data_IF_397776488410
#
_entry.id   IF_397776488410
#
_cell.length_a   1.000
_cell.length_b   1.000
_cell.length_c   1.000
_cell.angle_alpha   90.00
_cell.angle_beta   90.00
_cell.angle_gamma   90.00
#
_symmetry.space_group_name_H-M   'P 1'
#
loop_
_entity.id
_entity.type
_entity.pdbx_description
1 polymer ?
#
# COMPACT_ATOMS: atom_id res chain seq x y z
N UNK A 1 31.83 9.49 4.76
CA UNK A 1 31.38 11.10 4.83
C UNK A 1 30.98 10.74 3.39
N UNK A 2 29.21 10.71 3.44
CA UNK A 2 28.76 11.42 1.73
C UNK A 2 27.70 12.02 2.21
N UNK A 3 28.05 13.36 2.17
CA UNK A 3 27.29 14.54 2.68
C UNK A 3 26.96 14.97 1.20
N UNK A 4 26.18 15.18 0.42
CA UNK A 4 25.56 15.60 -0.95
C UNK A 4 24.58 15.27 -1.65
N UNK A 5 23.90 14.21 -1.47
CA UNK A 5 23.41 13.69 -2.36
C UNK A 5 21.68 13.38 -2.42
N UNK A 6 21.00 13.88 -1.53
CA UNK A 6 20.21 13.36 -1.07
C UNK A 6 19.11 15.01 -0.92
N UNK A 7 18.14 15.05 -1.22
CA UNK A 7 17.58 16.82 -1.34
C UNK A 7 15.74 16.23 -0.96
N UNK A 8 15.50 16.60 0.55
CA UNK A 8 13.83 16.47 0.98
C UNK A 8 12.75 17.07 -0.57
N UNK A 9 12.41 16.14 -1.31
CA UNK A 9 11.44 16.39 -2.41
C UNK A 9 10.29 16.28 -2.33
N UNK A 10 9.21 16.79 -3.14
CA UNK A 10 8.13 15.48 -3.30
C UNK A 10 8.59 14.32 -4.16
N UNK A 11 7.51 13.49 -3.53
CA UNK A 11 7.59 11.89 -4.31
C UNK A 11 7.03 12.12 -5.15
N UNK A 12 7.83 11.71 -6.40
CA UNK A 12 7.53 11.84 -7.72
C UNK A 12 7.30 10.52 -8.24
N UNK A 13 7.03 9.52 -7.60
CA UNK A 13 6.56 8.51 -8.02
C UNK A 13 5.56 8.30 -7.62
N UNK A 14 4.60 9.19 -6.95
CA UNK A 14 3.60 8.90 -6.04
C UNK A 14 2.31 8.66 -7.23
N UNK A 15 2.30 9.13 -8.08
CA UNK A 15 0.85 8.55 -8.79
C UNK A 15 1.19 7.59 -9.38
N UNK A 16 2.23 6.68 -9.77
CA UNK A 16 3.01 5.45 -9.82
C UNK A 16 2.23 4.21 -8.79
N UNK A 17 2.73 4.37 -7.88
CA UNK A 17 2.52 4.04 -6.37
C UNK A 17 1.00 3.76 -6.20
N UNK A 18 0.27 4.93 -6.11
CA UNK A 18 -1.03 5.14 -6.04
C UNK A 18 -1.76 4.60 -7.07
N UNK A 19 -1.38 4.07 -8.55
CA UNK A 19 -2.27 3.12 -9.63
C UNK A 19 -1.88 1.82 -8.89
N UNK A 20 -0.81 1.61 -8.20
CA UNK A 20 -0.63 0.19 -7.99
C UNK A 20 -2.01 -0.17 -6.35
N UNK A 21 -1.82 0.81 -5.49
CA UNK A 21 -2.08 0.77 -4.33
C UNK A 21 -3.28 0.96 -3.89
N UNK A 22 -3.79 1.76 -4.83
CA UNK A 22 -5.57 2.66 -4.81
C UNK A 22 -6.57 1.10 -5.33
N UNK A 23 -6.30 0.88 -5.89
CA UNK A 23 -6.80 -0.11 -6.97
C UNK A 23 -6.80 -1.25 -5.32
N UNK A 24 -5.74 -1.51 -5.17
CA UNK A 24 -5.60 -2.79 -4.09
C UNK A 24 -6.12 -2.47 -3.16
N UNK A 25 -6.42 -1.33 -2.46
CA UNK A 25 -7.06 -1.00 -1.16
C UNK A 25 -8.45 -0.91 -1.93
N UNK A 26 -9.13 -0.64 -2.55
CA UNK A 26 -10.27 -1.07 -3.45
C UNK A 26 -10.72 -2.52 -3.03
N UNK A 27 -10.30 -3.15 -3.57
CA UNK A 27 -10.28 -4.56 -3.65
C UNK A 27 -10.32 -5.06 -1.81
N UNK A 28 -8.98 -4.85 -1.70
CA UNK A 28 -8.99 -5.14 -0.32
C UNK A 28 -10.24 -5.00 0.86
N UNK A 29 -11.13 -3.19 0.80
CA UNK A 29 -11.75 -2.75 1.10
C UNK A 29 -13.22 -4.03 0.41
N UNK A 30 -13.04 -4.46 -0.03
CA UNK A 30 -14.89 -5.21 -0.99
C UNK A 30 -14.58 -6.84 0.01
N UNK A 31 -12.83 -7.18 -0.02
CA UNK A 31 -12.66 -8.59 1.04
C UNK A 31 -13.13 -8.46 2.26
N UNK A 32 -12.61 -7.14 2.96
CA UNK A 32 -12.88 -6.83 4.03
C UNK A 32 -14.42 -6.85 4.90
N UNK A 33 -14.91 -6.17 3.62
CA UNK A 33 -16.85 -5.63 4.02
C UNK A 33 -16.63 -4.71 4.69
N UNK A 34 -17.80 -3.77 5.03
CA UNK A 34 -17.96 -3.01 5.47
C UNK A 34 -17.15 -2.28 6.96
N UNK A 35 -17.18 -3.22 7.75
CA UNK A 35 -16.29 -3.26 8.65
C UNK A 35 -14.95 -2.84 8.98
N UNK A 36 -14.20 -3.01 8.04
CA UNK A 36 -12.70 -2.57 7.58
C UNK A 36 -12.62 -1.24 6.80
N UNK A 37 -13.82 -1.30 5.93
CA UNK A 37 -13.78 -0.07 5.18
C UNK A 37 -14.25 1.03 6.71
N UNK A 38 -14.87 1.02 7.52
CA UNK A 38 -15.27 1.78 8.20
C UNK A 38 -14.37 2.15 8.95
N UNK A 39 -13.48 1.28 9.55
CA UNK A 39 -11.92 1.22 10.22
C UNK A 39 -10.99 2.29 9.45
N UNK A 40 -11.24 2.01 7.78
CA UNK A 40 -10.16 2.76 6.90
C UNK A 40 -10.69 4.25 6.73
N UNK A 41 -11.46 4.21 6.61
CA UNK A 41 -12.43 5.83 7.07
C UNK A 41 -12.63 6.76 8.08
N UNK A 42 -12.88 5.91 9.02
CA UNK A 42 -12.67 6.99 10.33
C UNK A 42 -11.05 7.00 10.54
N UNK A 43 -9.89 5.76 10.71
CA UNK A 43 -8.49 6.26 10.55
C UNK A 43 -8.44 7.14 9.71
N UNK A 44 -8.46 7.47 8.34
CA UNK A 44 -8.04 8.26 7.74
C UNK A 44 -8.68 9.93 7.97
N UNK A 45 -9.82 9.70 8.34
CA UNK A 45 -10.26 11.07 9.49
C UNK A 45 -10.08 11.43 10.31
N UNK A 46 -9.79 10.25 11.45
CA UNK A 46 -8.44 10.62 12.40
C UNK A 46 -6.85 11.33 12.23
N UNK A 47 -6.69 10.70 10.83
CA UNK A 47 -5.22 11.28 10.79
C UNK A 47 -5.75 12.65 10.29
N UNK A 48 -6.52 12.70 9.21
CA UNK A 48 -7.05 14.25 8.45
C UNK A 48 -6.38 15.31 9.63
N UNK A 49 -7.87 15.16 10.76
CA UNK A 49 -7.80 15.82 11.78
C UNK A 49 -6.60 16.06 12.80
N UNK A 50 -5.75 15.32 12.88
CA UNK A 50 -4.68 15.40 13.33
C UNK A 50 -3.37 16.01 12.87
N UNK A 51 -3.16 15.91 11.31
CA UNK A 51 -2.52 16.79 10.43
C UNK A 51 -3.26 18.26 10.29
N UNK A 52 -4.32 18.34 10.25
CA UNK A 52 -4.82 19.75 10.72
C UNK A 52 -4.52 20.71 11.57
N UNK A 53 -4.71 19.83 12.83
CA UNK A 53 -4.12 20.41 14.17
C UNK A 53 -2.32 20.50 14.29
N UNK A 54 -1.75 20.35 12.97
CA UNK A 54 -0.32 20.43 12.90
C UNK A 54 0.74 19.47 13.83
N UNK A 55 -0.18 18.64 14.65
CA UNK A 55 0.15 17.09 15.41
C UNK A 55 1.05 15.89 14.62
N UNK A 56 2.02 16.21 13.98
CA UNK A 56 2.77 15.34 13.20
C UNK A 56 2.78 13.98 13.69
N UNK A 57 3.28 13.93 14.69
CA UNK A 57 3.81 12.38 15.26
C UNK A 57 2.17 11.85 15.73
N UNK A 58 1.35 12.53 15.65
CA UNK A 58 0.16 12.00 16.04
C UNK A 58 -0.87 11.40 14.45
N UNK A 59 -0.61 12.30 13.94
CA UNK A 59 -1.38 11.94 12.31
C UNK A 59 -0.61 10.30 11.97
N UNK A 60 1.42 10.64 12.23
CA UNK A 60 1.95 9.49 12.08
C UNK A 60 1.12 7.96 12.53
N UNK A 61 1.16 8.43 14.52
CA UNK A 61 0.88 7.23 14.60
C UNK A 61 -0.56 6.52 14.41
N UNK A 62 -1.41 7.82 13.80
CA UNK A 62 -2.98 7.32 13.54
C UNK A 62 -3.15 6.63 12.56
N UNK A 63 -1.76 6.37 11.57
CA UNK A 63 -2.17 5.83 9.97
C UNK A 63 -2.00 4.20 10.02
N UNK A 64 -0.59 4.34 11.08
CA UNK A 64 -0.28 2.81 11.66
C UNK A 64 -0.97 1.79 12.36
N UNK A 65 -2.15 3.20 13.42
CA UNK A 65 -2.97 2.27 14.08
C UNK A 65 -4.09 1.73 13.60
N UNK A 66 -4.09 2.94 12.58
CA UNK A 66 -5.29 2.28 11.73
C UNK A 66 -5.07 1.07 11.08
N UNK A 67 -3.72 1.05 9.98
CA UNK A 67 -3.26 -0.44 9.59
C UNK A 67 -3.61 -1.41 10.24
N UNK A 68 -3.17 -1.51 11.82
CA UNK A 68 -2.78 -2.78 12.72
C UNK A 68 -4.77 -3.17 12.88
N UNK A 69 -5.34 -1.79 13.21
CA UNK A 69 -7.13 -2.33 13.47
C UNK A 69 -7.93 -3.06 12.70
N UNK A 70 -7.14 -2.32 11.24
CA UNK A 70 -8.07 -2.98 10.22
C UNK A 70 -7.33 -4.71 9.85
N UNK A 71 -6.27 -4.78 10.36
CA UNK A 71 -5.58 -6.34 9.72
C UNK A 71 -6.80 -7.40 10.69
N UNK A 72 -6.75 -6.60 12.25
CA UNK A 72 -7.24 -7.31 12.80
C UNK A 72 -8.83 -7.74 12.51
N UNK A 73 -9.89 -6.06 11.83
CA UNK A 73 -10.85 -6.32 11.08
C UNK A 73 -10.43 -7.86 10.15
N UNK A 74 -9.53 -7.60 9.28
CA UNK A 74 -9.50 -8.64 7.94
C UNK A 74 -9.24 -10.27 8.82
N UNK A 75 -9.18 -10.34 10.43
CA UNK A 75 -9.16 -11.60 10.62
C UNK A 75 -10.51 -12.03 11.28
N UNK A 76 -11.64 -11.19 11.25
CA UNK A 76 -12.55 -11.54 11.31
C UNK A 76 -13.62 -11.89 10.40
N UNK A 77 -13.02 -10.82 8.89
CA UNK A 77 -13.88 -11.17 7.54
C UNK A 77 -13.47 -12.88 7.02
N UNK A 78 -12.44 -13.11 7.69
CA UNK A 78 -11.66 -14.69 7.07
C UNK A 78 -12.25 -15.59 7.62
N UNK A 79 -12.91 -15.55 8.76
CA UNK A 79 -13.77 -16.80 9.32
C UNK A 79 -14.90 -17.46 8.77
N UNK A 80 -15.38 -16.59 7.90
CA UNK A 80 -16.51 -16.61 6.54
C UNK A 80 -15.71 -17.60 5.29
N UNK A 81 -14.37 -17.12 4.99
CA UNK A 81 -13.80 -17.52 4.00
C UNK A 81 -12.85 -19.31 4.26
N UNK A 82 -12.86 -19.23 5.45
CA UNK A 82 -12.43 -20.18 6.55
C UNK A 82 -12.57 -21.96 6.27
N UNK A 83 -14.14 -21.60 5.95
CA UNK A 83 -14.84 -22.70 5.91
C UNK A 83 -14.81 -23.72 4.37
N UNK A 84 -13.95 -24.81 4.90
CA UNK A 84 -13.68 -25.44 3.59
C UNK A 84 -12.38 -25.31 2.86
N UNK A 85 -11.49 -24.77 3.10
CA UNK A 85 -10.49 -24.24 2.32
C UNK A 85 -9.36 -24.61 3.16
N UNK A 86 -7.94 -24.69 2.58
CA UNK A 86 -6.57 -25.35 3.51
C UNK A 86 -6.30 -24.06 4.31
N UNK A 87 -5.67 -24.46 5.24
CA UNK A 87 -4.86 -23.70 6.69
C UNK A 87 -3.46 -22.87 5.57
N UNK A 88 -2.58 -23.97 4.66
CA UNK A 88 -2.18 -23.11 3.74
C UNK A 88 -2.28 -21.55 2.97
N UNK A 89 -3.40 -21.97 2.68
CA UNK A 89 -3.96 -20.69 1.43
C UNK A 89 -4.82 -19.93 2.31
N UNK A 90 -5.52 -19.91 3.37
CA UNK A 90 -5.97 -19.25 4.32
C UNK A 90 -4.78 -18.53 4.87
N UNK A 91 -3.99 -18.95 5.18
CA UNK A 91 -2.71 -17.95 5.74
C UNK A 91 -1.50 -17.35 4.49
N UNK A 92 -1.63 -18.03 3.56
CA UNK A 92 -1.28 -17.20 2.86
C UNK A 92 -2.16 -15.72 2.24
N UNK A 93 -3.15 -16.07 2.42
CA UNK A 93 -4.05 -14.60 1.90
C UNK A 93 -3.95 -13.97 3.12
N UNK A 94 -4.15 -13.79 4.32
CA UNK A 94 -3.77 -12.97 5.33
C UNK A 94 -2.24 -12.29 5.21
N UNK A 95 -1.25 -13.55 4.67
CA UNK A 95 -0.23 -12.66 5.07
C UNK A 95 0.03 -11.50 3.56
N UNK A 96 -0.85 -12.10 2.54
CA UNK A 96 -0.79 -11.18 1.54
C UNK A 96 -1.19 -9.86 2.07
N UNK A 97 -2.88 -9.82 2.71
CA UNK A 97 -3.66 -8.79 3.20
C UNK A 97 -2.97 -8.11 3.92
N UNK A 98 -2.00 -8.26 4.99
CA UNK A 98 -1.20 -7.88 5.91
C UNK A 98 -0.09 -6.91 5.39
N UNK A 99 0.69 -7.76 4.43
CA UNK A 99 1.88 -7.23 3.77
C UNK A 99 1.43 -5.92 2.97
N UNK A 100 0.19 -6.33 2.41
CA UNK A 100 -0.58 -5.03 1.59
C UNK A 100 -0.48 -3.75 2.32
N UNK A 101 -1.23 -3.99 3.53
CA UNK A 101 -1.87 -3.00 4.16
C UNK A 101 -0.19 -2.59 5.28
N UNK A 102 0.48 -2.91 5.26
CA UNK A 102 2.10 -2.27 5.36
C UNK A 102 2.69 -1.67 4.26
N UNK A 103 2.95 -1.90 3.20
CA UNK A 103 3.18 -0.84 1.95
C UNK A 103 2.43 0.20 2.04
N UNK A 104 0.80 0.42 2.20
CA UNK A 104 0.33 1.14 2.18
C UNK A 104 0.44 2.25 3.30
N UNK A 105 1.20 1.64 4.89
CA UNK A 105 1.73 2.22 5.20
C UNK A 105 3.39 2.70 5.23
N UNK A 106 3.61 2.35 4.60
CA UNK A 106 5.22 2.55 3.91
C UNK A 106 4.72 4.29 3.00
N UNK A 107 4.24 3.81 2.21
CA UNK A 107 3.32 4.60 1.34
C UNK A 107 2.71 5.65 2.14
N UNK A 108 2.05 5.68 2.95
CA UNK A 108 1.79 7.11 3.57
C UNK A 108 3.28 7.66 4.63
N UNK A 109 4.12 6.88 5.20
CA UNK A 109 5.11 6.98 5.92
C UNK A 109 5.99 8.06 5.27
N UNK A 110 6.01 7.97 3.90
CA UNK A 110 6.91 8.68 2.89
C UNK A 110 6.33 10.06 2.32
N UNK A 111 5.12 10.38 3.17
CA UNK A 111 4.13 11.43 2.44
C UNK A 111 4.88 12.18 3.69
N UNK A 112 5.03 11.85 4.99
CA UNK A 112 5.80 12.69 5.72
C UNK A 112 6.79 13.35 5.71
N UNK A 113 6.60 14.93 5.32
CA UNK A 113 7.81 15.82 5.04
C UNK A 113 9.09 15.20 6.65
N UNK A 114 8.63 15.89 7.49
CA UNK A 114 9.77 16.04 8.55
C UNK A 114 10.35 14.37 8.47
N UNK A 115 9.76 13.40 8.57
CA UNK A 115 10.56 12.04 8.33
C UNK A 115 11.71 11.87 7.20
N UNK A 116 11.13 12.54 6.06
CA UNK A 116 12.31 13.20 5.28
C UNK A 116 13.36 13.67 5.38
N UNK A 117 13.25 14.53 6.35
CA UNK A 117 14.29 15.40 6.74
C UNK A 117 15.08 15.06 7.98
N UNK A 118 14.59 14.24 9.23
CA UNK A 118 14.99 13.30 10.22
C UNK A 118 15.98 12.09 9.44
N UNK A 119 15.46 11.14 8.62
CA UNK A 119 15.92 9.68 8.34
C UNK A 119 15.72 9.68 6.99
N UNK A 120 16.48 10.08 6.43
CA UNK A 120 16.80 10.21 4.54
C UNK A 120 17.33 9.08 3.85
N UNK A 121 17.88 7.76 4.51
CA UNK A 121 18.73 7.12 4.53
C UNK A 121 17.06 5.39 4.56
N UNK A 122 16.56 6.24 5.32
CA UNK A 122 15.36 4.94 5.38
C UNK A 122 14.17 5.92 4.57
N UNK A 123 13.92 6.59 4.11
CA UNK A 123 12.96 7.49 3.25
C UNK A 123 13.59 6.66 2.00
N UNK A 124 14.92 6.77 1.41
CA UNK A 124 15.24 5.89 0.21
C UNK A 124 15.29 4.74 0.04
N UNK A 125 15.37 3.76 1.33
CA UNK A 125 15.21 2.33 1.33
C UNK A 125 13.75 2.43 1.17
N UNK A 126 12.75 2.76 1.92
CA UNK A 126 10.54 2.81 1.69
C UNK A 126 10.59 2.92 -0.04
N UNK A 127 11.25 4.09 -0.75
CA UNK A 127 11.12 4.28 -1.59
C UNK A 127 11.44 3.00 -2.77
N UNK A 128 12.23 3.11 -2.40
CA UNK A 128 12.98 1.06 -3.31
C UNK A 128 12.25 0.20 -3.05
N UNK A 129 11.89 0.04 -1.46
CA UNK A 129 10.61 -1.33 -1.02
C UNK A 129 9.20 -1.01 -1.83
N UNK A 130 8.76 0.34 -2.03
CA UNK A 130 7.61 1.04 -2.57
C UNK A 130 7.71 0.36 -4.15
N UNK A 131 8.57 0.98 -5.01
CA UNK A 131 8.89 0.59 -6.28
C UNK A 131 9.05 -0.85 -6.34
N UNK A 132 9.96 -1.70 -5.87
CA UNK A 132 9.86 -3.52 -6.21
C UNK A 132 8.60 -4.09 -5.74
N UNK A 133 8.24 -3.68 -5.06
CA UNK A 133 6.79 -4.39 -4.43
C UNK A 133 5.72 -4.29 -4.70
N UNK A 134 5.17 -2.68 -5.11
CA UNK A 134 4.47 -2.74 -5.97
C UNK A 134 3.34 -2.74 -6.82
N UNK A 135 4.74 -3.36 -7.95
CA UNK A 135 3.97 -4.70 -9.28
C UNK A 135 3.27 -5.82 -8.68
N UNK A 136 4.34 -6.36 -7.56
CA UNK A 136 4.23 -7.34 -7.49
C UNK A 136 2.90 -8.08 -6.45
N UNK A 137 2.62 -7.09 -5.23
CA UNK A 137 1.60 -6.80 -4.78
C UNK A 137 0.10 -6.55 -5.21
N UNK A 138 0.29 -5.10 -6.09
CA UNK A 138 -0.74 -4.79 -7.17
C UNK A 138 -1.09 -6.30 -7.99
N UNK A 139 -0.41 -6.84 -8.80
CA UNK A 139 -0.81 -8.12 -9.35
C UNK A 139 -1.86 -9.26 -9.10
N UNK A 140 -1.10 -9.28 -7.51
CA UNK A 140 -1.82 -10.29 -6.47
C UNK A 140 -3.33 -9.53 -6.62
N UNK A 141 -3.20 -8.78 -5.59
CA UNK A 141 -4.22 -8.03 -5.01
C UNK A 141 -5.55 -7.88 -5.92
N UNK A 142 -5.19 -7.22 -7.40
CA UNK A 142 -6.40 -6.86 -7.84
C UNK A 142 -6.78 -8.26 -8.87
N UNK A 143 -5.96 -9.23 -8.84
CA UNK A 143 -6.14 -10.47 -9.50
C UNK A 143 -6.97 -11.27 -8.75
N UNK A 144 -7.47 -10.95 -7.22
CA UNK A 144 -8.64 -11.87 -6.98
C UNK A 144 -9.65 -10.00 -7.42
N UNK A 145 -9.61 -9.00 -7.13
CA UNK A 145 -10.52 -8.62 -7.92
C UNK A 145 -11.53 -8.46 -9.07
N UNK A 146 -10.21 -8.53 -10.04
CA UNK A 146 -10.93 -9.42 -11.41
C UNK A 146 -11.12 -10.33 -11.41
N UNK A 147 -10.38 -11.43 -10.70
CA UNK A 147 -11.20 -12.84 -10.47
C UNK A 147 -13.08 -12.58 -10.27
N UNK A 148 -13.21 -11.53 -9.15
CA UNK A 148 -14.56 -11.76 -8.50
C UNK A 148 -15.66 -10.79 -9.08
N UNK A 149 -14.71 -9.44 -10.11
CA UNK A 149 -15.59 -8.59 -11.06
C UNK A 149 -16.19 -9.40 -12.05
N UNK A 150 -15.49 -10.09 -13.07
CA UNK A 150 -15.11 -10.46 -14.43
C UNK A 150 -15.27 -11.85 -14.21
N UNK A 151 -15.23 -12.84 -13.68
CA UNK A 151 -14.91 -14.02 -13.45
C UNK A 151 -13.57 -15.01 -13.68
N UNK A 152 -12.94 -16.23 -13.39
CA UNK A 152 -11.81 -16.42 -13.33
C UNK A 152 -11.47 -16.90 -14.88
N UNK A 153 -12.32 -17.22 -15.64
CA UNK A 153 -11.97 -17.68 -17.42
C UNK A 153 -11.79 -16.38 -17.77
N UNK A 154 -12.16 -15.27 -18.12
CA UNK A 154 -11.47 -14.14 -18.29
C UNK A 154 -10.57 -13.32 -17.31
N UNK A 155 -10.79 -13.54 -16.20
CA UNK A 155 -9.68 -12.48 -15.31
C UNK A 155 -8.43 -12.79 -15.80
N UNK A 156 -7.52 -13.71 -16.43
CA UNK A 156 -6.06 -13.91 -16.64
C UNK A 156 -5.97 -12.84 -18.14
N UNK A 157 -7.03 -12.25 -18.52
CA UNK A 157 -6.70 -11.19 -20.17
C UNK A 157 -6.39 -10.03 -19.74
N UNK A 158 -6.92 -9.47 -18.68
CA UNK A 158 -7.05 -8.50 -17.51
C UNK A 158 -6.07 -8.17 -17.02
N UNK A 159 -5.53 -9.46 -15.96
CA UNK A 159 -4.01 -9.63 -15.17
C UNK A 159 -3.30 -9.43 -16.58
N UNK A 160 -3.16 -10.02 -17.26
CA UNK A 160 -1.88 -9.70 -18.08
C UNK A 160 -1.37 -7.96 -18.86
N UNK A 161 -2.93 -7.55 -19.24
CA UNK A 161 -2.60 -6.03 -20.17
C UNK A 161 -2.45 -5.18 -18.51
N UNK A 162 -2.57 -5.71 -17.30
CA UNK A 162 -2.80 -4.61 -16.01
C UNK A 162 -1.19 -5.06 -15.15
N UNK A 163 -0.71 -5.98 -15.66
CA UNK A 163 0.94 -6.48 -15.95
C UNK A 163 1.38 -5.89 -16.42
N UNK A 164 1.22 -5.61 -17.55
CA UNK A 164 2.36 -4.72 -18.64
C UNK A 164 1.85 -3.22 -18.24
N UNK A 165 0.98 -2.80 -17.78
CA UNK A 165 0.80 -1.55 -17.35
C UNK A 165 1.73 -1.25 -16.01
N UNK A 166 1.64 -1.93 -15.19
CA UNK A 166 2.54 -1.85 -13.95
C UNK A 166 3.61 -2.10 -13.90
N UNK A 167 4.40 -3.23 -15.01
CA UNK A 167 5.61 -3.14 -15.16
C UNK A 167 6.08 -1.71 -15.69
N UNK A 168 5.47 -1.51 -16.73
CA UNK A 168 6.09 -0.65 -17.36
C UNK A 168 6.04 0.99 -16.44
N UNK A 169 5.20 1.19 -15.19
CA UNK A 169 5.06 2.13 -14.51
C UNK A 169 6.00 2.05 -13.57
N UNK A 170 6.46 0.48 -12.90
CA UNK A 170 7.43 0.47 -11.37
C UNK A 170 8.32 -0.29 -11.87
N UNK A 171 8.75 -0.70 -12.83
CA UNK A 171 10.08 -1.45 -13.17
C UNK A 171 11.12 -0.95 -14.19
N UNK A 172 10.56 -0.32 -14.96
CA UNK A 172 11.64 0.53 -15.70
C UNK A 172 12.33 1.18 -14.81
N UNK A 173 14.03 1.31 -15.06
CA UNK A 173 14.74 2.51 -14.32
C UNK A 173 14.41 3.81 -14.31
N UNK A 174 14.26 4.00 -12.90
CA UNK A 174 13.45 5.15 -12.24
C UNK A 174 14.65 6.02 -11.59
N UNK A 175 14.58 7.25 -12.11
CA UNK A 175 15.92 7.21 -10.96
C UNK A 175 14.68 7.92 -9.93
N UNK A 176 15.93 8.41 -8.41
CA UNK A 176 15.34 8.35 -7.18
C UNK A 176 14.69 9.80 -7.20
N UNK A 177 13.44 9.97 -6.27
CA UNK A 177 12.67 11.28 -5.95
C UNK A 177 13.78 12.12 -5.59
N UNK A 178 14.19 11.49 -4.48
CA UNK A 178 15.16 12.06 -3.31
C UNK A 178 16.61 12.95 -3.82
N UNK A 179 17.20 12.12 -5.00
CA UNK A 179 18.46 12.56 -5.35
C UNK A 179 18.59 13.88 -5.83
N UNK A 180 19.63 14.78 -5.23
CA UNK A 180 20.28 16.27 -5.39
C UNK A 180 20.30 16.44 -6.81
N UNK A 181 19.33 16.96 -7.52
CA UNK A 181 20.02 17.70 -9.54
C UNK A 181 20.92 18.56 -8.92
N UNK A 182 22.03 18.17 -9.61
CA UNK A 182 23.22 18.93 -9.92
C UNK A 182 22.90 20.20 -10.62
#
# INVERSE_FOLDING_TARGET
MARGRFAPNAFQHNGRVALALVPSLIVLGGIGGRLVVGMLLVGAMVTYIMDALRLREAAFASVWFTLVVANIGFLTGIRGLMKGRSAALTVGIIGMMGVTLMLHGIWATVQFKWIQMRYPMVVLAMERLLLSSSLVLGLVVQGFGAAGAVGIDTAPFYMAALGCVLYALCMLPLPSSFEKKV
#
